data_IF_503354018344
#
_entry.id   IF_503354018344
#
_cell.length_a   1.000
_cell.length_b   1.000
_cell.length_c   1.000
_cell.angle_alpha   90.00
_cell.angle_beta   90.00
_cell.angle_gamma   90.00
#
_symmetry.space_group_name_H-M   'P 1'
#
loop_
_entity.id
_entity.type
_entity.pdbx_description
1 polymer ?
#
# COMPACT_ATOMS: atom_id res chain seq x y z
N UNK A 1 14.70 5.35 5.25
CA UNK A 1 13.12 5.49 6.25
C UNK A 1 11.87 5.61 5.33
N UNK A 2 12.01 6.41 4.37
CA UNK A 2 10.89 6.53 3.98
C UNK A 2 10.19 5.34 3.47
N UNK A 3 10.44 4.67 2.98
CA UNK A 3 10.11 3.66 1.60
C UNK A 3 9.67 2.16 2.83
N UNK A 4 10.40 2.23 3.84
CA UNK A 4 10.03 1.35 5.19
C UNK A 4 8.49 1.22 5.77
N UNK A 5 8.19 2.82 5.69
CA UNK A 5 6.75 3.00 6.59
C UNK A 5 6.01 2.16 5.68
N UNK A 6 5.79 3.15 4.40
CA UNK A 6 5.00 2.74 3.09
C UNK A 6 4.88 0.46 3.04
N UNK A 7 5.74 0.08 3.09
CA UNK A 7 6.03 -1.01 3.25
C UNK A 7 5.12 -1.68 4.26
N UNK A 8 5.31 -1.27 5.34
CA UNK A 8 4.89 -1.62 7.03
C UNK A 8 3.23 -1.11 6.91
N UNK A 9 2.57 -0.14 6.16
CA UNK A 9 1.41 0.44 6.01
C UNK A 9 0.66 -0.48 5.26
N UNK A 10 1.24 -1.05 3.79
CA UNK A 10 0.99 -1.98 2.60
C UNK A 10 0.76 -3.06 3.63
N UNK A 11 1.75 -3.51 4.23
CA UNK A 11 1.60 -4.82 4.77
C UNK A 11 0.24 -5.34 5.90
N UNK A 12 0.30 -3.56 6.97
CA UNK A 12 -1.40 -3.71 7.33
C UNK A 12 -2.66 -3.70 6.75
N UNK A 13 -2.47 -2.99 5.66
CA UNK A 13 -3.69 -2.56 4.49
C UNK A 13 -3.67 -4.21 3.90
N UNK A 14 -2.93 -4.76 3.62
CA UNK A 14 -2.74 -6.33 2.81
C UNK A 14 -3.26 -7.38 4.22
N UNK A 15 -3.00 -7.19 5.42
CA UNK A 15 -3.60 -8.20 6.69
C UNK A 15 -4.43 -7.70 7.01
N UNK A 16 -5.19 -6.68 7.26
CA UNK A 16 -6.27 -6.57 7.08
C UNK A 16 -7.58 -6.52 6.51
N UNK A 17 -6.93 -6.38 4.90
CA UNK A 17 -7.99 -6.69 4.19
C UNK A 17 -8.04 -8.31 4.01
N UNK A 18 -7.47 -8.94 4.22
CA UNK A 18 -7.35 -10.62 4.16
C UNK A 18 -8.12 -10.83 5.32
N UNK A 19 -8.17 -10.18 6.26
CA UNK A 19 -8.98 -10.30 7.94
C UNK A 19 -10.22 -9.98 7.37
N UNK A 20 -10.77 -9.18 6.77
CA UNK A 20 -12.27 -8.61 6.67
C UNK A 20 -12.85 -9.36 5.62
N UNK A 21 -11.80 -9.95 4.68
CA UNK A 21 -12.55 -10.91 3.66
C UNK A 21 -12.55 -12.44 4.12
N UNK A 22 -11.86 -12.57 4.82
CA UNK A 22 -11.84 -14.26 5.34
C UNK A 22 -12.73 -14.42 6.38
N UNK A 23 -13.17 -13.00 7.47
CA UNK A 23 -13.48 -13.71 8.78
C UNK A 23 -15.10 -13.04 8.90
N UNK A 24 -15.06 -11.89 8.38
CA UNK A 24 -15.57 -10.84 8.43
C UNK A 24 -16.51 -10.51 7.22
N UNK A 25 -16.58 -11.32 6.12
CA UNK A 25 -17.36 -11.62 4.76
C UNK A 25 -17.45 -10.08 4.01
N UNK A 26 -16.30 -9.13 4.45
CA UNK A 26 -16.03 -7.75 3.57
C UNK A 26 -15.69 -8.07 1.99
N UNK A 27 -16.68 -7.39 1.35
CA UNK A 27 -16.56 -7.26 -0.03
C UNK A 27 -15.30 -6.51 -0.39
N UNK A 28 -13.99 -6.91 -1.50
CA UNK A 28 -13.22 -5.83 -1.94
C UNK A 28 -14.23 -5.11 -3.34
N UNK A 29 -14.00 -3.92 -3.18
CA UNK A 29 -14.61 -2.55 -3.83
C UNK A 29 -14.15 -2.22 -5.36
N UNK A 30 -13.15 -2.26 -5.31
CA UNK A 30 -11.73 -2.69 -6.60
C UNK A 30 -12.37 -3.52 -7.70
N UNK A 31 -13.55 -3.60 -8.80
CA UNK A 31 -13.77 -4.73 -9.65
C UNK A 31 -12.35 -5.37 -10.11
N UNK A 32 -11.89 -4.79 -10.80
CA UNK A 32 -10.41 -5.89 -10.84
C UNK A 32 -10.27 -7.01 -9.97
N UNK A 33 -10.20 -6.58 -8.53
CA UNK A 33 -9.70 -7.38 -7.61
C UNK A 33 -11.12 -7.98 -7.01
N UNK A 34 -12.34 -7.52 -7.13
CA UNK A 34 -13.41 -8.61 -6.29
C UNK A 34 -13.68 -9.77 -6.97
N UNK A 35 -13.53 -9.67 -8.32
CA UNK A 35 -13.44 -11.51 -8.94
C UNK A 35 -12.39 -12.29 -8.11
N UNK A 36 -11.11 -12.02 -8.25
CA UNK A 36 -10.18 -12.29 -7.85
C UNK A 36 -10.00 -13.09 -6.49
N UNK A 37 -10.55 -11.74 -5.32
CA UNK A 37 -10.73 -12.40 -4.24
C UNK A 37 -11.67 -13.60 -3.88
N UNK A 38 -12.65 -13.80 -4.64
CA UNK A 38 -13.63 -14.47 -4.47
C UNK A 38 -13.14 -16.02 -5.27
N UNK A 39 -12.41 -16.21 -6.38
CA UNK A 39 -11.51 -17.07 -7.49
C UNK A 39 -10.50 -17.61 -6.95
N UNK A 40 -9.22 -16.65 -6.33
CA UNK A 40 -8.18 -17.01 -6.33
C UNK A 40 -7.30 -15.68 -4.94
N UNK A 41 -7.74 -15.73 -4.05
CA UNK A 41 -7.62 -15.22 -2.76
C UNK A 41 -6.22 -15.35 -2.79
N UNK A 42 -5.15 -16.51 -2.77
CA UNK A 42 -4.00 -16.29 -2.63
C UNK A 42 -3.03 -15.61 -4.24
N UNK A 43 -3.67 -15.53 -5.31
CA UNK A 43 -3.22 -14.81 -5.95
C UNK A 43 -3.45 -13.03 -5.84
N UNK A 44 -4.33 -12.99 -5.11
CA UNK A 44 -4.98 -11.43 -4.77
C UNK A 44 -3.57 -10.95 -3.89
N UNK A 45 -3.97 -11.86 -2.67
CA UNK A 45 -2.35 -11.74 -1.84
C UNK A 45 -1.61 -11.27 -1.88
N UNK A 46 -1.05 -12.38 -3.07
CA UNK A 46 0.76 -12.25 -3.09
C UNK A 46 0.93 -10.82 -4.54
N UNK A 47 -0.52 -10.40 -5.12
CA UNK A 47 0.18 -9.45 -6.08
C UNK A 47 -0.33 -7.79 -5.18
N UNK A 48 -1.17 -8.49 -4.50
CA UNK A 48 -1.32 -6.94 -3.47
C UNK A 48 0.07 -7.08 -2.11
N UNK A 49 0.82 -8.19 -1.78
CA UNK A 49 1.55 -7.61 -0.89
C UNK A 49 2.68 -7.31 -1.71
N UNK A 50 3.18 -8.02 -3.16
CA UNK A 50 4.63 -7.67 -3.91
C UNK A 50 3.91 -6.37 -4.17
N UNK A 51 2.79 -5.69 -4.41
CA UNK A 51 2.71 -4.19 -5.11
C UNK A 51 3.34 -3.29 -3.61
N UNK A 52 2.88 -3.81 -2.39
CA UNK A 52 3.39 -3.37 -1.52
C UNK A 52 4.79 -3.00 -1.36
N UNK A 53 5.77 -3.85 -1.56
CA UNK A 53 7.00 -4.03 -1.13
C UNK A 53 7.48 -3.25 -2.39
N UNK A 54 7.00 -3.21 -3.45
CA UNK A 54 7.74 -2.81 -4.90
C UNK A 54 7.04 -1.60 -4.70
N UNK A 55 6.41 -0.76 -4.27
CA UNK A 55 6.14 -0.14 -4.06
C UNK A 55 7.00 1.22 -3.27
N UNK A 56 7.23 0.32 -2.32
CA UNK A 56 7.93 0.95 -0.98
C UNK A 56 9.59 0.95 -1.27
N UNK A 57 9.96 -0.18 -2.63
CA UNK A 57 11.06 -0.20 -2.89
C UNK A 57 11.37 0.82 -3.71
N UNK A 58 10.18 1.30 -4.62
CA UNK A 58 10.85 2.01 -5.59
C UNK A 58 10.92 3.85 -4.61
N UNK A 59 10.21 4.47 -3.98
CA UNK A 59 10.32 5.37 -3.46
C UNK A 59 12.03 5.17 -2.48
N UNK A 60 12.82 4.08 -1.96
CA UNK A 60 13.75 4.29 -1.23
C UNK A 60 14.80 4.48 -2.40
N UNK A 61 14.22 3.77 -3.43
CA UNK A 61 15.55 3.79 -4.62
C UNK A 61 15.24 5.30 -5.17
N UNK A 62 14.48 5.94 -5.49
CA UNK A 62 14.32 7.28 -6.13
C UNK A 62 14.68 7.88 -5.24
N UNK A 63 14.75 8.10 -4.11
CA UNK A 63 15.66 8.84 -2.78
C UNK A 63 17.03 8.51 -2.79
N UNK A 64 17.71 7.29 -2.85
CA UNK A 64 18.55 7.08 -3.10
C UNK A 64 19.79 7.90 -4.34
N UNK A 65 18.75 7.95 -5.59
CA UNK A 65 19.30 8.03 -7.04
C UNK A 65 19.30 9.51 -6.85
N UNK A 66 18.34 10.13 -6.02
CA UNK A 66 18.12 11.67 -5.91
C UNK A 66 19.49 12.06 -4.88
N UNK A 67 19.71 11.45 -3.93
CA UNK A 67 20.46 12.08 -3.03
C UNK A 67 22.27 11.53 -3.58
N UNK A 68 22.47 10.70 -4.11
CA UNK A 68 23.30 10.30 -4.87
C UNK A 68 23.60 10.64 -6.16
N UNK A 69 23.23 11.25 -7.01
CA UNK A 69 23.74 11.54 -8.42
C UNK A 69 23.77 13.10 -8.24
N UNK A 70 23.95 13.81 -6.90
CA UNK A 70 23.85 14.93 -7.10
C UNK A 70 22.53 15.94 -8.18
N UNK A 71 21.23 14.98 -8.85
CA UNK A 71 20.70 15.39 -9.91
C UNK A 71 19.51 16.01 -9.20
N UNK A 72 19.71 17.48 -8.57
CA UNK A 72 18.73 17.80 -7.91
C UNK A 72 17.61 19.04 -8.90
N UNK A 73 17.14 17.32 -9.50
CA UNK A 73 15.73 17.87 -10.97
C UNK A 73 14.97 18.49 -9.61
N UNK A 74 14.49 19.38 -9.43
CA UNK A 74 14.04 20.49 -8.61
C UNK A 74 12.16 19.62 -8.97
N UNK A 75 12.04 18.93 -10.18
CA UNK A 75 10.68 18.40 -10.49
C UNK A 75 10.93 16.87 -10.48
N UNK A 76 11.71 16.25 -9.64
CA UNK A 76 12.09 14.89 -9.34
C UNK A 76 12.08 14.83 -7.86
N UNK A 77 12.67 15.78 -7.20
CA UNK A 77 12.64 15.32 -5.45
C UNK A 77 11.06 16.08 -5.41
N UNK A 78 10.21 17.13 -6.34
CA UNK A 78 8.72 17.73 -6.12
C UNK A 78 7.58 16.16 -6.32
N UNK A 79 8.04 15.61 -7.29
CA UNK A 79 7.38 14.49 -7.52
C UNK A 79 7.71 13.23 -6.47
N UNK A 80 8.76 12.96 -6.18
CA UNK A 80 9.43 12.08 -4.75
C UNK A 80 8.43 12.32 -3.41
N UNK A 81 8.73 13.88 -2.87
CA UNK A 81 8.28 14.32 -1.68
C UNK A 81 6.37 14.01 -2.12
N UNK A 82 6.41 15.05 -3.27
CA UNK A 82 4.77 14.69 -3.05
C UNK A 82 4.01 13.31 -3.31
N UNK A 83 4.47 12.49 -4.04
CA UNK A 83 4.25 11.22 -4.84
C UNK A 83 4.01 10.65 -3.09
N UNK A 84 5.24 10.72 -2.20
CA UNK A 84 5.14 9.59 -0.99
C UNK A 84 4.37 9.97 -0.30
N UNK A 85 4.41 11.27 0.07
CA UNK A 85 3.33 12.13 0.76
C UNK A 85 1.78 11.34 0.41
N UNK A 86 1.31 11.77 -0.96
CA UNK A 86 0.09 11.45 -1.25
C UNK A 86 0.08 9.89 -1.28
N UNK A 87 0.96 8.98 -1.41
CA UNK A 87 0.48 7.73 -1.13
C UNK A 87 0.54 6.87 0.39
N UNK A 88 1.34 7.63 0.99
CA UNK A 88 1.52 7.83 2.91
C UNK A 88 -0.49 8.23 3.16
N UNK A 89 -0.77 9.51 2.81
CA UNK A 89 -1.99 9.78 3.06
C UNK A 89 -3.19 8.93 2.63
N UNK A 90 -2.90 7.93 1.24
CA UNK A 90 -4.33 7.12 1.18
C UNK A 90 -3.69 5.86 1.76
N UNK A 91 -2.44 5.62 1.70
CA UNK A 91 -2.41 4.41 2.72
C UNK A 91 -2.95 4.37 4.09
N UNK A 92 -2.82 5.89 4.71
CA UNK A 92 -2.99 5.66 6.09
C UNK A 92 -4.77 5.83 6.08
N UNK A 93 -5.21 6.40 5.20
CA UNK A 93 -6.90 6.51 5.21
C UNK A 93 -7.72 4.82 4.99
N UNK A 94 -6.78 4.38 4.49
CA UNK A 94 -7.41 2.63 4.01
C UNK A 94 -7.13 1.85 5.07
N UNK A 95 -5.89 1.56 5.44
CA UNK A 95 -5.08 1.10 6.87
C UNK A 95 -6.42 1.37 8.11
N UNK A 96 -6.64 2.49 7.98
CA UNK A 96 -7.63 3.19 9.25
C UNK A 96 -9.35 2.81 8.92
N UNK A 97 -9.21 2.88 7.80
CA UNK A 97 -10.76 2.06 7.17
C UNK A 97 -11.14 0.90 7.51
N UNK A 98 -9.90 -0.01 7.45
CA UNK A 98 -10.13 -1.87 7.48
C UNK A 98 -9.80 -2.15 8.88
N UNK A 99 -8.99 -1.42 9.78
CA UNK A 99 -9.38 -1.44 10.83
C UNK A 99 -10.51 -1.05 11.85
N UNK A 100 -11.02 0.19 11.45
CA UNK A 100 -12.06 0.89 11.87
C UNK A 100 -13.19 -0.34 11.63
N UNK A 101 -13.70 -0.80 10.56
CA UNK A 101 -14.70 -1.99 10.45
C UNK A 101 -14.11 -3.38 11.02
N UNK A 102 -13.07 -3.78 11.37
CA UNK A 102 -12.99 -4.64 11.84
C UNK A 102 -12.81 -4.22 13.18
N UNK A 103 -12.36 -3.22 14.13
CA UNK A 103 -13.29 -3.14 15.85
C UNK A 103 -14.57 -2.72 15.49
N UNK A 104 -15.40 -2.33 14.84
CA UNK A 104 -16.89 -2.25 14.80
C UNK A 104 -17.68 -4.03 14.41
N UNK A 105 -16.72 -4.80 14.69
CA UNK A 105 -17.27 -5.93 15.03
C UNK A 105 -16.84 -6.98 15.79
N UNK A 106 -15.76 -6.65 16.54
CA UNK A 106 -15.17 -7.23 17.61
C UNK A 106 -16.26 -6.44 19.11
#
# INVERSE_FOLDING_TARGET
>A
MLGTILILLGVIDWLTTLLGVHYLGAAELNPLFASMVNSNILGYSGIKLAAAVLVGFLFYKGYVIEKAAGISSHLGKVFLETGYLTSLMFLTFVVANNALAIVSLL
#
